data_IF_082165824243
#
_entry.id   IF_082165824243
#
_cell.length_a   1.000
_cell.length_b   1.000
_cell.length_c   1.000
_cell.angle_alpha   90.00
_cell.angle_beta   90.00
_cell.angle_gamma   90.00
#
_symmetry.space_group_name_H-M   'P 1'
#
loop_
_entity.id
_entity.type
_entity.pdbx_description
1 polymer ?
#
# COMPACT_ATOMS: atom_id res chain seq x y z
N UNK A 1 7.60 -20.77 2.50
CA UNK A 1 6.61 -20.32 0.93
C UNK A 1 5.36 -20.03 1.60
N UNK A 2 4.81 -19.06 2.03
CA UNK A 2 3.60 -18.64 2.95
C UNK A 2 2.59 -19.21 1.57
N UNK A 3 1.72 -19.81 1.93
CA UNK A 3 0.76 -20.12 1.64
C UNK A 3 -0.23 -18.81 0.21
N UNK A 4 -0.13 -19.37 -0.96
CA UNK A 4 -1.08 -18.04 -1.66
C UNK A 4 -2.56 -18.61 -1.43
N UNK A 5 -3.22 -19.28 -0.97
CA UNK A 5 -4.32 -19.58 -0.29
C UNK A 5 -5.01 -18.69 0.37
N UNK A 6 -4.86 -18.32 1.36
CA UNK A 6 -5.45 -17.40 2.53
C UNK A 6 -5.57 -16.09 2.00
N UNK A 7 -5.18 -15.38 1.02
CA UNK A 7 -6.20 -13.82 0.30
C UNK A 7 -7.32 -14.69 -1.18
N UNK A 8 -7.11 -15.92 -1.54
CA UNK A 8 -8.04 -16.31 -2.26
C UNK A 8 -9.63 -16.40 -1.16
N UNK A 9 -9.44 -17.39 -0.19
CA UNK A 9 -10.76 -17.82 0.68
C UNK A 9 -11.61 -16.25 0.90
N UNK A 10 -10.66 -15.26 1.70
CA UNK A 10 -11.22 -14.19 1.64
C UNK A 10 -12.05 -13.28 0.99
N UNK A 11 -11.38 -13.19 -0.66
CA UNK A 11 -11.91 -12.24 -1.32
C UNK A 11 -13.11 -13.67 -2.05
N UNK A 12 -13.48 -14.67 -1.98
CA UNK A 12 -14.39 -15.64 -2.31
C UNK A 12 -15.77 -15.19 -1.09
N UNK A 13 -14.88 -15.35 -0.18
CA UNK A 13 -15.95 -15.09 1.30
C UNK A 13 -17.14 -13.75 1.44
N UNK A 14 -15.93 -12.52 0.87
CA UNK A 14 -16.75 -11.16 1.03
C UNK A 14 -17.64 -11.55 -0.16
N UNK A 15 -17.30 -11.82 -1.90
CA UNK A 15 -17.94 -11.47 -2.74
C UNK A 15 -19.68 -12.62 -2.53
N UNK A 16 -19.35 -14.08 -1.82
CA UNK A 16 -20.61 -14.84 -1.84
C UNK A 16 -21.67 -13.88 -0.81
N UNK A 17 -20.96 -13.03 0.28
CA UNK A 17 -22.37 -12.39 1.14
C UNK A 17 -22.48 -11.20 0.06
N UNK A 18 -22.13 -10.69 -0.67
CA UNK A 18 -22.53 -9.65 -1.47
C UNK A 18 -23.27 -9.95 -2.87
N UNK A 19 -22.93 -11.14 -2.88
CA UNK A 19 -23.84 -11.82 -4.20
C UNK A 19 -25.28 -12.65 -3.81
N UNK A 20 -25.09 -13.29 -2.58
CA UNK A 20 -26.30 -13.37 -1.95
C UNK A 20 -27.45 -12.55 -1.69
N UNK A 21 -26.98 -11.35 -1.11
CA UNK A 21 -27.87 -9.91 -0.58
C UNK A 21 -28.05 -9.64 -2.22
N UNK A 22 -27.51 -9.45 -3.22
CA UNK A 22 -28.08 -8.78 -4.35
C UNK A 22 -28.66 -9.98 -5.10
N UNK A 23 -28.82 -11.03 -5.51
CA UNK A 23 -29.35 -12.15 -5.64
C UNK A 23 -31.00 -12.29 -5.15
N UNK A 24 -31.01 -12.34 -3.98
CA UNK A 24 -31.67 -12.68 -3.08
C UNK A 24 -32.59 -11.20 -3.71
N UNK A 25 -32.37 -9.98 -2.80
CA UNK A 25 -33.48 -8.77 -3.32
C UNK A 25 -33.18 -8.56 -4.95
N UNK A 26 -32.72 -8.99 -5.87
CA UNK A 26 -33.11 -9.37 -7.36
C UNK A 26 -34.08 -10.39 -7.62
N UNK A 27 -33.94 -11.56 -6.72
CA UNK A 27 -35.38 -12.36 -7.36
C UNK A 27 -36.51 -11.67 -6.54
N UNK A 28 -36.76 -10.72 -5.67
CA UNK A 28 -38.28 -10.30 -5.28
C UNK A 28 -38.28 -9.25 -6.34
N UNK A 29 -37.68 -8.19 -7.22
CA UNK A 29 -37.56 -7.48 -8.39
C UNK A 29 -38.09 -8.63 -9.49
N UNK A 30 -37.21 -9.65 -9.91
CA UNK A 30 -37.83 -9.91 -11.11
C UNK A 30 -38.99 -11.17 -11.08
N UNK A 31 -39.34 -11.57 -9.96
CA UNK A 31 -40.56 -12.30 -9.59
C UNK A 31 -41.76 -11.37 -10.32
N UNK A 32 -41.55 -10.05 -9.35
CA UNK A 32 -42.56 -9.18 -9.33
C UNK A 32 -42.90 -8.54 -11.26
N UNK A 33 -41.72 -8.30 -11.57
CA UNK A 33 -41.54 -7.97 -13.26
C UNK A 33 -42.34 -9.35 -13.92
N UNK A 34 -41.72 -10.46 -13.73
CA UNK A 34 -42.49 -12.16 -14.49
C UNK A 34 -43.87 -12.08 -14.16
N UNK A 35 -44.45 -12.05 -12.99
CA UNK A 35 -46.08 -12.45 -12.51
C UNK A 35 -46.86 -11.78 -13.50
N UNK A 36 -46.74 -11.15 -14.21
CA UNK A 36 -48.35 -10.45 -14.57
C UNK A 36 -47.81 -11.36 -16.10
N UNK A 37 -46.51 -11.64 -16.59
CA UNK A 37 -46.59 -12.47 -17.99
C UNK A 37 -46.97 -13.69 -17.43
N UNK A 38 -47.54 -13.94 -16.77
CA UNK A 38 -47.71 -15.89 -16.55
C UNK A 38 -46.78 -16.87 -17.23
N UNK A 39 -45.70 -16.88 -16.99
CA UNK A 39 -44.43 -17.60 -17.55
C UNK A 39 -44.63 -18.78 -16.72
N UNK A 40 -43.84 -19.69 -17.99
CA UNK A 40 -44.14 -20.76 -17.86
C UNK A 40 -42.93 -21.59 -16.55
N UNK A 41 -43.73 -22.66 -15.71
CA UNK A 41 -42.89 -23.18 -14.64
C UNK A 41 -42.08 -23.63 -14.54
N UNK A 42 -40.90 -23.32 -15.73
CA UNK A 42 -39.74 -23.78 -15.69
C UNK A 42 -38.61 -22.81 -15.66
N UNK A 43 -39.31 -21.72 -15.72
CA UNK A 43 -39.22 -20.14 -15.46
C UNK A 43 -38.72 -19.75 -14.11
N UNK A 44 -40.28 -20.32 -13.19
CA UNK A 44 -39.81 -20.41 -11.64
C UNK A 44 -39.14 -21.00 -11.55
N UNK A 45 -38.78 -21.93 -12.14
CA UNK A 45 -37.57 -22.85 -11.48
C UNK A 45 -36.10 -22.68 -11.67
N UNK A 46 -35.98 -21.91 -12.66
CA UNK A 46 -34.56 -21.30 -13.42
C UNK A 46 -34.85 -20.33 -12.26
N UNK A 47 -35.38 -19.50 -12.08
CA UNK A 47 -35.26 -18.03 -11.17
C UNK A 47 -34.46 -18.83 -9.37
N UNK A 48 -35.59 -19.31 -9.04
CA UNK A 48 -35.50 -20.24 -7.78
C UNK A 48 -34.06 -20.70 -7.90
N UNK A 49 -33.47 -21.25 -8.85
CA UNK A 49 -31.93 -21.53 -8.78
C UNK A 49 -31.23 -20.79 -8.89
N UNK A 50 -31.47 -19.55 -9.83
CA UNK A 50 -30.20 -18.68 -10.36
C UNK A 50 -30.58 -17.93 -8.88
N UNK A 51 -31.10 -17.62 -8.31
CA UNK A 51 -31.38 -16.91 -7.09
C UNK A 51 -30.52 -17.60 -5.68
N UNK A 52 -30.78 -18.40 -5.37
CA UNK A 52 -30.70 -19.20 -4.05
C UNK A 52 -29.48 -20.22 -4.52
N UNK A 53 -29.72 -20.85 -4.93
CA UNK A 53 -28.42 -22.11 -5.69
C UNK A 53 -27.05 -21.90 -6.27
N UNK A 54 -27.47 -20.93 -7.03
CA UNK A 54 -26.27 -20.07 -7.90
C UNK A 54 -25.10 -19.78 -7.19
N UNK A 55 -25.49 -19.21 -6.04
CA UNK A 55 -24.27 -18.25 -5.40
C UNK A 55 -23.57 -19.02 -4.15
N UNK A 56 -24.19 -20.29 -3.87
CA UNK A 56 -23.59 -21.29 -3.24
C UNK A 56 -22.24 -21.99 -4.54
N UNK A 57 -23.08 -22.13 -5.69
CA UNK A 57 -22.10 -22.81 -6.47
C UNK A 57 -21.08 -22.25 -6.96
N UNK A 58 -21.21 -20.87 -6.88
CA UNK A 58 -20.25 -19.76 -7.75
C UNK A 58 -19.23 -19.56 -6.48
N UNK A 59 -19.51 -19.68 -5.24
CA UNK A 59 -18.74 -19.95 -4.14
C UNK A 59 -17.81 -21.26 -3.95
N UNK A 60 -18.47 -22.65 -4.12
CA UNK A 60 -17.34 -23.19 -4.71
C UNK A 60 -16.98 -23.54 -5.16
N UNK A 61 -16.82 -23.04 -6.73
CA UNK A 61 -16.22 -23.06 -7.84
C UNK A 61 -14.83 -22.08 -7.52
N UNK A 62 -15.29 -20.87 -6.74
CA UNK A 62 -14.32 -19.87 -6.31
C UNK A 62 -13.24 -20.35 -5.56
N UNK A 63 -14.18 -21.83 -4.46
CA UNK A 63 -12.84 -22.08 -3.69
C UNK A 63 -12.29 -23.73 -4.20
N UNK A 64 -12.39 -24.33 -5.02
CA UNK A 64 -11.57 -25.07 -5.25
C UNK A 64 -10.94 -24.60 -6.42
N UNK A 65 -11.08 -23.44 -7.67
CA UNK A 65 -9.94 -23.58 -8.44
C UNK A 65 -9.06 -23.15 -7.78
N UNK A 66 -7.99 -23.20 -8.91
CA UNK A 66 -6.21 -22.83 -8.75
C UNK A 66 -6.25 -21.38 -8.91
N UNK A 67 -6.82 -20.52 -9.62
CA UNK A 67 -6.68 -19.60 -9.58
C UNK A 67 -8.70 -18.46 -8.50
N UNK A 68 -8.65 -18.56 -7.87
CA UNK A 68 -9.79 -18.06 -6.71
C UNK A 68 -10.31 -16.73 -7.84
N UNK A 69 -9.23 -15.36 -8.06
CA UNK A 69 -9.88 -14.35 -8.26
C UNK A 69 -10.31 -14.68 -10.13
N UNK A 70 -9.57 -15.15 -10.70
CA UNK A 70 -10.10 -16.02 -12.45
C UNK A 70 -11.41 -16.57 -12.32
N UNK A 71 -11.48 -17.33 -11.47
CA UNK A 71 -12.74 -18.14 -11.22
C UNK A 71 -14.00 -16.96 -10.97
N UNK A 72 -13.75 -16.32 -9.54
CA UNK A 72 -14.35 -15.29 -9.63
C UNK A 72 -15.35 -13.76 -10.41
N UNK A 73 -14.07 -13.38 -11.20
CA UNK A 73 -14.29 -13.08 -12.83
C UNK A 73 -15.51 -13.36 -13.47
N UNK A 74 -15.15 -15.03 -13.98
CA UNK A 74 -15.93 -15.81 -14.66
C UNK A 74 -17.21 -15.85 -13.81
N UNK A 75 -17.52 -16.07 -12.44
CA UNK A 75 -18.89 -16.03 -12.34
C UNK A 75 -19.10 -14.83 -12.10
N UNK A 76 -19.09 -13.39 -12.11
CA UNK A 76 -19.64 -12.16 -12.03
C UNK A 76 -20.24 -11.72 -13.91
N UNK A 77 -19.26 -12.60 -14.39
CA UNK A 77 -20.00 -12.46 -16.08
C UNK A 77 -20.93 -13.77 -16.14
N UNK A 78 -20.85 -14.35 -15.64
CA UNK A 78 -22.11 -15.17 -15.83
C UNK A 78 -23.46 -14.83 -15.05
N UNK A 79 -23.31 -14.01 -13.93
CA UNK A 79 -24.01 -13.21 -13.22
C UNK A 79 -24.85 -12.04 -14.18
N UNK A 80 -23.68 -11.27 -14.58
CA UNK A 80 -24.25 -10.36 -15.40
C UNK A 80 -25.14 -11.20 -16.68
N UNK A 81 -24.83 -11.95 -17.17
CA UNK A 81 -25.19 -12.93 -18.70
C UNK A 81 -27.06 -13.12 -17.93
N UNK A 82 -26.80 -13.29 -16.84
CA UNK A 82 -27.93 -13.79 -15.98
C UNK A 82 -29.27 -12.34 -15.46
N UNK A 83 -28.69 -11.54 -14.94
CA UNK A 83 -28.96 -10.08 -15.21
C UNK A 83 -29.94 -9.45 -16.66
N UNK A 84 -28.26 -9.30 -17.65
CA UNK A 84 -29.01 -9.26 -18.98
C UNK A 84 -30.54 -9.74 -19.39
N UNK A 85 -30.05 -12.05 -19.11
CA UNK A 85 -31.41 -12.67 -19.50
C UNK A 85 -32.51 -12.38 -19.01
N UNK A 86 -32.60 -11.90 -17.73
CA UNK A 86 -33.69 -11.45 -16.83
C UNK A 86 -34.47 -10.01 -17.45
N UNK A 87 -33.35 -9.25 -18.23
CA UNK A 87 -34.11 -8.04 -18.54
C UNK A 87 -34.90 -7.97 -19.88
N UNK A 88 -34.40 -8.88 -20.32
CA UNK A 88 -35.09 -9.60 -21.48
C UNK A 88 -36.64 -10.15 -21.59
N UNK A 89 -36.58 -11.19 -20.15
CA UNK A 89 -37.44 -12.15 -19.91
C UNK A 89 -39.00 -11.00 -19.44
N UNK A 90 -37.97 -10.21 -18.70
CA UNK A 90 -39.61 -9.28 -18.16
C UNK A 90 -39.81 -8.06 -19.28
N UNK A 91 -39.83 -8.26 -20.59
CA UNK A 91 -39.99 -8.00 -21.80
C UNK A 91 -39.32 -5.83 -21.65
N UNK A 92 -38.54 -6.05 -20.47
CA UNK A 92 -37.66 -4.35 -20.24
C UNK A 92 -38.22 -3.36 -20.08
N UNK A 93 -39.23 -3.90 -19.05
CA UNK A 93 -39.84 -3.14 -17.75
C UNK A 93 -38.95 -2.09 -16.98
N UNK A 94 -39.27 -1.15 -17.74
CA UNK A 94 -38.00 0.10 -17.50
C UNK A 94 -37.88 0.16 -15.99
N UNK A 95 -38.33 0.27 -14.82
CA UNK A 95 -37.70 -0.28 -13.17
C UNK A 95 -36.88 -1.56 -13.03
N UNK A 96 -37.51 -2.77 -13.26
CA UNK A 96 -36.74 -3.94 -12.87
C UNK A 96 -35.22 -4.12 -13.62
N UNK A 97 -35.52 -3.33 -14.90
CA UNK A 97 -34.40 -3.77 -15.98
C UNK A 97 -33.18 -2.79 -15.64
N UNK A 98 -33.43 -1.44 -15.31
CA UNK A 98 -32.49 -0.33 -14.72
C UNK A 98 -31.86 -1.09 -13.17
N UNK A 99 -32.46 -1.76 -12.63
CA UNK A 99 -32.12 -2.27 -11.70
C UNK A 99 -31.54 -3.04 -11.25
N UNK A 100 -31.75 -4.16 -12.05
CA UNK A 100 -31.07 -5.25 -12.53
C UNK A 100 -30.02 -4.92 -13.10
N UNK A 101 -29.53 -4.16 -14.77
CA UNK A 101 -28.50 -3.39 -14.99
C UNK A 101 -27.70 -2.76 -14.15
N UNK A 102 -28.06 -1.92 -13.53
CA UNK A 102 -27.20 -1.46 -12.78
C UNK A 102 -26.63 -1.90 -11.22
N UNK A 103 -27.42 -3.39 -10.65
CA UNK A 103 -26.45 -4.01 -9.99
C UNK A 103 -25.49 -4.84 -10.55
N UNK A 104 -25.45 -5.38 -11.76
CA UNK A 104 -24.27 -5.84 -12.18
C UNK A 104 -23.32 -5.34 -12.52
N UNK A 105 -23.68 -4.08 -13.48
CA UNK A 105 -22.41 -3.10 -13.64
C UNK A 105 -21.69 -2.26 -12.18
N UNK A 106 -22.73 -1.59 -11.54
CA UNK A 106 -21.64 -1.94 -10.20
C UNK A 106 -20.81 -3.10 -9.45
N UNK A 107 -21.84 -4.08 -9.23
CA UNK A 107 -20.75 -5.46 -9.36
C UNK A 107 -19.57 -5.67 -10.25
N UNK A 108 -19.47 -5.12 -11.18
CA UNK A 108 -18.42 -5.63 -12.17
C UNK A 108 -17.25 -4.13 -11.89
N UNK A 109 -17.44 -3.03 -11.85
CA UNK A 109 -16.73 -1.81 -11.26
C UNK A 109 -16.43 -1.89 -10.28
N UNK A 110 -17.02 -2.39 -8.54
CA UNK A 110 -16.44 -3.24 -7.66
C UNK A 110 -15.55 -4.21 -7.35
N UNK A 111 -15.34 -4.28 -8.27
CA UNK A 111 -14.42 -6.07 -8.49
C UNK A 111 -13.46 -5.97 -9.57
N UNK A 112 -13.82 -5.73 -10.65
CA UNK A 112 -12.70 -5.83 -12.03
C UNK A 112 -12.48 -4.17 -12.51
N UNK A 113 -13.29 -2.99 -12.29
CA UNK A 113 -12.90 -2.02 -12.42
C UNK A 113 -13.96 -1.72 -13.95
N UNK A 114 -13.16 -0.32 -14.63
CA UNK A 114 -13.76 0.18 -15.69
C UNK A 114 -13.54 -0.82 -16.82
N UNK A 115 -12.39 -1.49 -17.12
CA UNK A 115 -11.87 -2.78 -18.08
C UNK A 115 -13.00 -3.86 -17.65
N UNK A 116 -13.24 -4.26 -16.36
CA UNK A 116 -14.42 -5.57 -16.56
C UNK A 116 -15.79 -5.14 -16.61
N UNK A 117 -16.03 -3.87 -16.47
CA UNK A 117 -17.40 -3.06 -16.61
C UNK A 117 -17.88 -3.57 -18.24
N UNK A 118 -16.84 -3.05 -19.09
CA UNK A 118 -17.44 -3.31 -20.43
C UNK A 118 -17.48 -4.87 -21.10
N UNK A 119 -17.04 -5.52 -20.32
CA UNK A 119 -17.07 -7.26 -20.24
C UNK A 119 -18.35 -7.67 -20.12
N UNK A 120 -18.43 -7.11 -18.48
CA UNK A 120 -19.74 -7.03 -18.31
C UNK A 120 -21.40 -6.83 -18.84
N UNK A 121 -20.73 -5.75 -19.57
CA UNK A 121 -21.56 -4.82 -20.42
C UNK A 121 -22.16 -5.71 -21.82
N UNK A 122 -20.58 -6.19 -22.30
CA UNK A 122 -20.89 -7.79 -23.61
C UNK A 122 -22.19 -8.84 -22.78
N UNK A 123 -21.48 -9.38 -21.80
CA UNK A 123 -22.27 -10.77 -21.43
C UNK A 123 -23.83 -10.01 -20.67
N UNK A 124 -23.56 -8.89 -20.72
CA UNK A 124 -25.79 -8.55 -20.24
C UNK A 124 -25.95 -8.64 -21.80
N UNK A 125 -25.43 -8.16 -22.51
CA UNK A 125 -26.30 -7.85 -23.74
C UNK A 125 -26.51 -9.21 -24.40
N UNK A 126 -25.46 -9.95 -24.15
CA UNK A 126 -25.67 -11.63 -24.38
C UNK A 126 -26.84 -12.19 -24.44
N UNK A 127 -26.81 -12.41 -22.76
CA UNK A 127 -28.05 -12.33 -22.11
C UNK A 127 -29.21 -12.08 -22.14
N UNK A 128 -29.74 -10.47 -22.82
CA UNK A 128 -30.16 -9.97 -23.33
C UNK A 128 -31.01 -10.92 -24.93
N UNK A 129 -29.61 -10.90 -25.43
CA UNK A 129 -29.89 -11.91 -26.71
C UNK A 129 -30.45 -12.66 -26.72
N UNK A 130 -29.82 -13.83 -26.16
CA UNK A 130 -30.55 -15.45 -25.12
C UNK A 130 -32.05 -15.13 -25.35
N UNK A 131 -32.28 -13.95 -24.01
CA UNK A 131 -33.80 -13.89 -24.08
C UNK A 131 -34.90 -13.71 -25.28
N UNK A 132 -34.18 -12.67 -25.75
CA UNK A 132 -34.87 -12.40 -26.61
C UNK A 132 -34.94 -13.78 -28.08
N UNK A 133 -34.67 -14.71 -27.67
CA UNK A 133 -34.75 -16.18 -28.93
C UNK A 133 -36.11 -17.09 -28.01
N UNK A 134 -35.82 -16.71 -26.57
CA UNK A 134 -36.51 -17.65 -25.88
C UNK A 134 -37.98 -16.68 -25.72
N UNK A 135 -38.16 -15.69 -25.30
CA UNK A 135 -39.38 -14.98 -24.96
C UNK A 135 -39.48 -14.06 -26.70
N UNK A 136 -40.52 -14.46 -26.95
CA UNK A 136 -41.16 -13.12 -28.11
C UNK A 136 -40.78 -12.14 -27.59
N UNK A 137 -40.56 -10.92 -28.59
CA UNK A 137 -39.38 -9.52 -28.40
C UNK A 137 -41.12 -8.84 -28.06
N UNK A 138 -40.69 -7.58 -26.49
CA UNK A 138 -41.85 -7.47 -26.39
C UNK A 138 -41.24 -6.06 -25.18
N UNK A 139 -42.28 -4.78 -25.30
CA UNK A 139 -41.67 -3.83 -24.59
C UNK A 139 -43.18 -3.23 -23.43
N UNK A 140 -42.69 -3.24 -22.18
CA UNK A 140 -43.43 -3.02 -21.42
C UNK A 140 -43.09 -1.76 -21.03
N UNK A 141 -43.56 -0.62 -21.45
CA UNK A 141 -43.24 0.80 -21.00
C UNK A 141 -43.99 1.52 -19.59
N UNK A 142 -44.40 0.46 -18.45
CA UNK A 142 -44.80 0.89 -17.65
C UNK A 142 -44.64 0.08 -16.44
N UNK A 143 -44.09 0.45 -15.40
CA UNK A 143 -44.20 -0.28 -13.87
C UNK A 143 -45.53 0.13 -13.24
N UNK A 144 -46.05 -1.49 -13.08
CA UNK A 144 -46.91 -1.26 -12.03
C UNK A 144 -46.93 -0.85 -10.36
N UNK A 145 -47.20 -0.14 -9.79
CA UNK A 145 -47.18 -0.35 -8.29
C UNK A 145 -46.58 -0.93 -7.18
N UNK A 146 -46.96 -2.53 -7.23
CA UNK A 146 -46.87 -3.40 -7.05
C UNK A 146 -44.70 -3.48 -7.15
N UNK A 147 -44.79 -3.62 -8.68
CA UNK A 147 -43.70 -3.44 -9.02
C UNK A 147 -42.54 -2.48 -8.99
N UNK A 148 -42.95 -1.30 -8.46
CA UNK A 148 -42.17 0.10 -8.27
C UNK A 148 -41.85 -0.65 -6.23
N UNK A 149 -43.06 -0.89 -5.72
CA UNK A 149 -42.36 -1.09 -4.47
C UNK A 149 -41.96 -2.87 -4.00
N UNK A 150 -42.00 -3.63 -5.19
CA UNK A 150 -40.88 -4.79 -5.48
C UNK A 150 -39.34 -4.27 -5.23
N UNK A 151 -39.11 -3.25 -6.18
CA UNK A 151 -37.49 -2.28 -6.12
C UNK A 151 -37.20 -1.97 -5.79
N UNK A 152 -37.68 -1.10 -4.39
CA UNK A 152 -37.27 -0.29 -3.16
C UNK A 152 -36.24 -1.05 -2.92
N UNK A 153 -36.42 -2.10 -2.27
CA UNK A 153 -35.34 -2.77 -1.17
C UNK A 153 -34.16 -3.33 -2.10
N UNK A 154 -33.86 -3.58 -2.99
CA UNK A 154 -33.14 -3.26 -3.62
C UNK A 154 -31.91 -2.27 -4.43
N UNK A 155 -32.87 -0.93 -4.39
CA UNK A 155 -32.71 0.22 -4.60
C UNK A 155 -31.69 0.80 -3.90
N UNK A 156 -32.61 1.03 -2.44
CA UNK A 156 -31.44 1.56 -0.74
C UNK A 156 -30.99 0.46 -0.77
N UNK A 157 -30.73 -0.83 -0.19
CA UNK A 157 -30.04 -1.73 0.60
C UNK A 157 -28.97 -1.93 -0.31
N UNK A 158 -29.37 -1.96 -1.61
CA UNK A 158 -27.85 -2.88 -2.49
C UNK A 158 -26.77 -2.16 -2.03
N UNK A 159 -26.95 -0.69 -2.88
CA UNK A 159 -26.15 0.38 -2.98
C UNK A 159 -25.36 0.52 -1.94
N UNK A 160 -25.97 0.66 -0.76
CA UNK A 160 -25.64 1.43 0.73
C UNK A 160 -24.54 -0.02 0.84
N UNK A 161 -24.91 -1.24 0.92
CA UNK A 161 -24.40 -2.27 1.57
C UNK A 161 -23.16 -2.65 0.52
N UNK A 162 -23.20 -2.36 -0.36
CA UNK A 162 -21.78 -2.30 -1.54
C UNK A 162 -20.60 -1.58 -1.14
N UNK A 163 -21.24 0.11 -1.20
CA UNK A 163 -20.87 1.23 -0.36
C UNK A 163 -20.21 0.89 0.83
N UNK A 164 -20.92 0.65 1.49
CA UNK A 164 -20.49 -0.31 3.06
C UNK A 164 -19.34 -0.82 3.13
N UNK A 165 -19.37 -2.25 2.07
CA UNK A 165 -18.12 -3.18 2.19
C UNK A 165 -17.24 -2.66 1.32
N UNK A 166 -17.01 -1.73 0.28
CA UNK A 166 -15.96 -1.12 -0.42
C UNK A 166 -15.13 -0.04 0.33
N UNK A 167 -15.63 0.74 1.46
CA UNK A 167 -15.22 1.63 2.25
C UNK A 167 -14.75 0.97 3.23
N UNK A 168 -15.36 0.01 3.74
CA UNK A 168 -14.23 -0.99 4.78
C UNK A 168 -12.65 -1.65 4.36
N UNK A 169 -13.29 -1.76 2.97
CA UNK A 169 -11.76 -2.58 2.51
C UNK A 169 -10.86 -1.29 2.00
N UNK A 170 -11.43 -0.17 1.88
CA UNK A 170 -10.15 1.08 1.44
C UNK A 170 -9.36 1.11 2.49
N UNK A 171 -10.65 1.42 3.65
CA UNK A 171 -9.69 1.49 4.96
C UNK A 171 -8.82 0.27 5.63
N UNK A 172 -9.19 -0.77 6.01
CA UNK A 172 -8.86 -2.04 5.93
C UNK A 172 -7.00 -2.46 5.28
N UNK A 173 -7.15 -1.81 4.33
CA UNK A 173 -6.38 -1.77 3.15
C UNK A 173 -5.29 -0.58 3.46
N UNK A 174 -5.53 0.86 3.78
CA UNK A 174 -4.67 1.56 3.61
C UNK A 174 -3.90 1.52 5.42
N UNK A 175 -4.76 0.59 6.62
CA UNK A 175 -4.49 0.63 7.59
C UNK A 175 -3.41 -0.58 7.87
N UNK A 176 -3.40 -1.89 6.80
CA UNK A 176 -2.40 -2.45 6.82
C UNK A 176 -1.15 -2.38 5.92
N UNK A 177 -1.46 -0.93 4.78
CA UNK A 177 0.13 -0.28 4.34
C UNK A 177 0.64 0.25 5.13
N UNK A 178 -0.02 0.99 6.24
CA UNK A 178 0.35 1.66 7.43
C UNK A 178 1.16 1.11 8.22
N UNK A 179 0.71 -0.36 9.02
CA UNK A 179 1.37 -0.98 9.65
C UNK A 179 2.57 -2.13 8.92
N UNK A 180 2.66 -1.95 7.41
CA UNK A 180 3.66 -2.69 6.73
C UNK A 180 4.89 -1.40 6.51
N UNK A 181 4.56 -0.28 6.96
CA UNK A 181 5.48 0.79 6.75
C UNK A 181 6.14 1.20 7.80
N UNK A 182 5.33 1.16 9.13
CA UNK A 182 6.08 0.87 10.30
C UNK A 182 6.65 -0.17 10.60
N UNK A 183 6.46 -1.32 10.16
CA UNK A 183 7.56 -2.44 10.15
C UNK A 183 8.80 -2.37 9.12
N UNK A 184 8.69 -1.72 8.05
CA UNK A 184 9.72 -1.38 7.44
C UNK A 184 10.82 -1.16 8.26
N UNK A 185 12.01 -1.66 8.06
CA UNK A 185 13.41 -1.68 8.76
C UNK A 185 14.01 -0.12 7.72
N UNK A 186 14.11 -0.11 6.92
CA UNK A 186 14.61 0.77 5.72
C UNK A 186 13.67 2.30 5.33
N UNK A 187 14.33 3.48 5.64
CA UNK A 187 13.74 4.46 4.96
C UNK A 187 13.60 4.56 3.71
N UNK A 188 12.18 4.66 3.33
CA UNK A 188 11.60 4.51 1.86
C UNK A 188 12.16 5.65 0.66
N UNK A 189 12.77 6.47 0.93
CA UNK A 189 14.05 7.56 0.09
C UNK A 189 15.27 7.01 -0.15
N UNK A 190 16.16 7.10 1.27
CA UNK A 190 17.13 6.48 0.83
C UNK A 190 17.82 5.53 0.90
N UNK A 191 16.95 4.22 1.08
CA UNK A 191 16.88 3.02 1.12
C UNK A 191 17.83 2.34 2.67
N UNK A 192 18.67 3.20 3.22
CA UNK A 192 19.19 3.29 4.64
C UNK A 192 18.55 2.74 5.71
N UNK A 193 19.10 2.19 6.80
CA UNK A 193 18.19 2.11 7.75
C UNK A 193 17.10 3.14 8.52
N UNK A 194 16.26 3.30 8.92
CA UNK A 194 15.28 4.04 9.40
C UNK A 194 15.88 4.47 10.73
N UNK A 195 15.46 5.58 10.87
CA UNK A 195 15.94 5.72 12.53
C UNK A 195 15.52 4.96 13.68
N UNK A 196 14.51 4.27 13.77
CA UNK A 196 14.44 2.93 14.50
C UNK A 196 14.82 1.83 14.18
N UNK A 197 15.23 1.52 13.53
CA UNK A 197 16.38 0.26 13.09
C UNK A 197 17.60 0.46 13.26
N UNK A 198 17.61 1.83 12.80
CA UNK A 198 19.40 2.52 13.44
C UNK A 198 19.64 2.49 14.69
N UNK A 199 18.76 2.62 15.49
CA UNK A 199 19.07 2.79 16.99
C UNK A 199 18.89 1.37 18.00
N UNK A 200 18.01 0.99 17.18
CA UNK A 200 18.18 -1.01 17.67
C UNK A 200 19.32 -1.10 17.32
N UNK A 201 20.02 -1.01 16.14
CA UNK A 201 21.20 -1.80 15.97
C UNK A 201 22.46 -0.86 16.83
N UNK A 202 22.12 0.47 17.49
CA UNK A 202 23.53 0.98 18.31
C UNK A 202 23.23 0.48 19.38
N UNK A 203 21.95 0.04 19.79
CA UNK A 203 21.89 -0.55 21.24
C UNK A 203 23.14 -1.93 20.97
N UNK A 204 22.34 -2.54 20.51
CA UNK A 204 22.96 -4.18 19.78
C UNK A 204 24.80 -3.56 19.90
N UNK A 205 25.28 -2.80 19.53
CA UNK A 205 26.41 -2.56 19.07
C UNK A 205 27.54 -1.80 20.73
N UNK A 206 26.59 -1.24 21.28
CA UNK A 206 27.09 -0.58 22.97
C UNK A 206 26.65 -1.51 23.34
N UNK A 207 26.12 -2.58 23.46
CA UNK A 207 25.99 -3.80 24.32
C UNK A 207 27.13 -4.52 24.45
N UNK A 208 27.79 -4.84 22.70
CA UNK A 208 28.11 -5.27 22.45
C UNK A 208 30.34 -4.70 22.80
N UNK A 209 30.11 -3.66 22.59
CA UNK A 209 31.48 -2.99 22.98
C UNK A 209 31.69 -2.83 24.95
N UNK A 210 30.42 -3.00 25.83
CA UNK A 210 30.53 -3.50 27.00
C UNK A 210 30.91 -4.79 27.13
N UNK A 211 30.86 -5.48 26.48
CA UNK A 211 31.97 -6.86 26.69
C UNK A 211 32.77 -7.32 26.34
N UNK A 212 33.87 -6.54 25.08
CA UNK A 212 34.99 -6.64 25.10
C UNK A 212 35.75 -5.01 24.62
N UNK A 213 37.09 -4.86 24.57
CA UNK A 213 37.72 -4.19 23.64
C UNK A 213 37.86 -3.63 22.91
N UNK A 214 36.88 -3.90 22.28
CA UNK A 214 36.84 -3.83 20.15
C UNK A 214 36.39 -2.10 20.36
N UNK A 215 37.16 -1.57 19.94
CA UNK A 215 37.17 -0.17 19.54
C UNK A 215 35.67 0.02 18.93
N UNK A 216 34.94 1.12 18.97
CA UNK A 216 33.95 1.19 18.19
C UNK A 216 33.74 2.60 18.03
N UNK A 217 32.68 3.30 17.17
CA UNK A 217 32.46 4.80 16.90
C UNK A 217 31.26 5.00 16.24
N UNK A 218 30.76 6.22 16.17
CA UNK A 218 29.54 6.88 15.87
C UNK A 218 29.49 7.76 15.10
N UNK A 219 28.57 8.54 13.85
CA UNK A 219 28.81 9.62 13.29
C UNK A 219 27.36 10.12 13.22
N UNK A 220 27.31 11.55 13.12
CA UNK A 220 25.79 12.02 13.03
C UNK A 220 26.35 12.85 12.20
N UNK A 221 25.90 12.49 11.07
CA UNK A 221 25.88 13.77 9.65
C UNK A 221 24.87 14.61 9.47
N UNK A 222 25.25 15.57 9.10
CA UNK A 222 24.08 16.98 8.51
C UNK A 222 24.18 17.41 7.58
N UNK A 223 23.35 17.44 6.32
CA UNK A 223 23.41 18.21 5.50
C UNK A 223 23.29 19.85 5.76
N UNK A 224 24.49 20.56 5.35
CA UNK A 224 24.83 21.99 5.36
C UNK A 224 23.64 22.43 4.43
N UNK A 225 23.00 23.53 5.55
CA UNK A 225 21.72 24.56 4.88
C UNK A 225 20.76 23.82 3.79
N UNK A 226 20.46 22.79 4.28
CA UNK A 226 19.68 21.43 3.52
C UNK A 226 18.19 22.20 3.38
N UNK A 227 17.92 23.16 4.24
CA UNK A 227 16.41 23.84 4.22
C UNK A 227 16.78 24.85 3.30
N UNK A 228 17.73 25.76 2.63
CA UNK A 228 18.00 26.36 1.86
C UNK A 228 17.96 25.97 0.63
N UNK A 229 18.49 24.52 0.22
CA UNK A 229 18.57 23.61 -0.88
C UNK A 229 17.10 23.51 -1.14
N UNK A 230 15.96 23.44 -0.59
CA UNK A 230 14.72 22.92 -0.29
C UNK A 230 14.02 24.44 -0.86
N UNK A 231 14.51 25.27 -0.23
CA UNK A 231 13.79 27.04 -0.71
C UNK A 231 14.15 27.26 -1.99
N UNK A 232 15.54 27.27 -2.46
CA UNK A 232 15.86 27.62 -3.88
C UNK A 232 15.68 27.03 -4.95
N UNK A 233 15.85 25.17 -4.47
CA UNK A 233 15.81 24.54 -6.05
C UNK A 233 14.63 23.50 -5.69
N UNK A 234 13.67 23.34 -4.73
CA UNK A 234 12.52 22.92 -4.74
C UNK A 234 12.87 21.70 -3.61
N UNK A 235 11.97 21.08 -3.30
CA UNK A 235 11.79 20.00 -2.38
C UNK A 235 12.43 18.38 -3.16
N UNK A 236 12.43 17.98 -5.24
CA UNK A 236 12.95 17.61 -5.64
C UNK A 236 14.56 17.62 -6.08
N UNK A 237 15.10 18.60 -5.99
CA UNK A 237 15.98 18.82 -5.47
C UNK A 237 16.63 18.26 -4.65
N UNK A 238 15.94 18.46 -3.06
CA UNK A 238 16.29 18.21 -2.06
C UNK A 238 16.69 16.35 -1.95
N UNK A 239 15.33 16.18 -2.05
CA UNK A 239 15.16 14.37 -2.72
C UNK A 239 16.41 13.76 -3.16
N UNK A 240 17.26 14.44 -4.37
CA UNK A 240 18.20 14.27 -5.01
C UNK A 240 19.13 14.51 -4.42
N UNK A 241 19.63 15.16 -3.50
CA UNK A 241 20.71 15.32 -2.50
C UNK A 241 20.74 14.18 -1.65
N UNK A 242 19.59 13.88 -1.09
CA UNK A 242 19.31 13.00 0.09
C UNK A 242 20.00 11.68 -0.55
N UNK A 243 19.18 11.17 -1.71
CA UNK A 243 19.48 9.93 -2.33
C UNK A 243 21.06 9.90 -2.78
N UNK A 244 21.87 10.86 -3.25
CA UNK A 244 23.32 11.07 -3.38
C UNK A 244 24.14 10.48 -2.41
N UNK A 245 23.92 11.33 -1.08
CA UNK A 245 24.37 11.06 0.51
C UNK A 245 23.72 9.43 0.50
N UNK A 246 23.29 9.06 0.22
CA UNK A 246 22.60 7.66 0.75
C UNK A 246 23.59 6.41 -0.23
N UNK A 247 24.15 6.51 -1.36
CA UNK A 247 25.17 6.38 -2.77
C UNK A 247 26.30 6.29 -2.11
N UNK A 248 26.83 7.49 -1.49
CA UNK A 248 28.05 7.76 -1.58
C UNK A 248 28.56 6.80 0.11
N UNK A 249 27.43 6.87 1.45
CA UNK A 249 28.05 6.14 2.34
C UNK A 249 27.46 4.42 2.19
N UNK A 250 26.71 3.82 0.75
CA UNK A 250 26.88 2.92 0.85
C UNK A 250 27.82 2.41 0.31
N UNK A 251 28.71 3.45 -0.92
CA UNK A 251 29.69 2.91 -1.65
C UNK A 251 31.05 3.46 -0.67
N UNK A 252 30.91 4.07 0.32
CA UNK A 252 32.11 4.30 1.18
C UNK A 252 32.71 3.37 2.44
N UNK A 253 31.43 2.76 2.65
CA UNK A 253 31.38 2.20 4.15
C UNK A 253 31.27 0.69 3.95
N UNK A 254 32.06 -0.03 4.69
CA UNK A 254 32.31 -1.25 4.69
C UNK A 254 31.08 -2.23 5.15
N UNK A 255 30.73 -3.56 4.80
CA UNK A 255 29.63 -4.46 5.23
C UNK A 255 29.20 -4.38 6.48
N UNK A 256 30.34 -4.46 7.53
CA UNK A 256 30.12 -4.08 8.95
C UNK A 256 29.33 -2.70 9.17
N UNK A 257 29.43 -1.84 8.36
CA UNK A 257 28.87 -0.78 8.93
C UNK A 257 27.87 -0.30 8.61
N UNK A 258 26.93 0.38 9.65
CA UNK A 258 25.46 0.50 9.62
C UNK A 258 25.41 1.92 9.44
N UNK A 259 24.61 2.28 8.10
CA UNK A 259 24.04 3.46 8.27
C UNK A 259 22.96 3.63 7.82
N UNK A 260 22.19 4.77 8.71
CA UNK A 260 21.03 4.95 8.84
C UNK A 260 20.17 6.58 8.23
N UNK A 261 19.18 7.00 8.54
CA UNK A 261 18.68 8.05 7.89
C UNK A 261 18.26 8.44 9.46
N UNK A 262 18.51 8.95 9.91
CA UNK A 262 17.86 9.52 11.36
C UNK A 262 17.07 10.92 11.70
N UNK A 263 17.16 11.68 10.55
CA UNK A 263 16.20 12.67 10.55
C UNK A 263 15.66 13.39 8.99
N UNK A 264 14.87 14.40 8.87
CA UNK A 264 14.87 15.07 7.63
C UNK A 264 16.48 15.03 7.06
N UNK A 265 17.47 16.10 7.04
CA UNK A 265 18.53 15.90 6.40
C UNK A 265 19.99 15.26 7.11
N UNK A 266 19.30 14.51 8.31
CA UNK A 266 20.31 13.77 9.30
C UNK A 266 20.52 12.73 9.36
N UNK A 267 21.62 12.01 8.85
CA UNK A 267 22.17 10.62 8.64
C UNK A 267 22.98 10.15 9.91
N UNK A 268 23.04 8.83 9.77
CA UNK A 268 23.90 8.04 11.10
C UNK A 268 24.55 6.93 10.53
N UNK A 269 25.82 6.75 11.18
CA UNK A 269 26.54 5.67 10.74
C UNK A 269 27.30 5.16 12.16
N UNK A 270 27.34 3.80 12.15
CA UNK A 270 27.78 2.78 13.55
C UNK A 270 28.92 2.13 12.53
N UNK A 271 30.00 2.33 13.10
CA UNK A 271 31.54 1.87 12.57
C UNK A 271 31.93 1.01 14.10
N UNK A 272 31.42 -0.37 13.81
CA UNK A 272 32.44 -1.44 14.59
C UNK A 272 33.92 -1.52 14.17
N UNK A 273 34.52 -1.85 15.29
CA UNK A 273 35.75 -2.31 15.19
C UNK A 273 36.80 -1.31 14.77
N UNK A 274 36.45 0.22 14.68
CA UNK A 274 37.15 1.17 13.98
C UNK A 274 37.65 2.26 15.43
N UNK A 275 38.85 2.56 15.50
CA UNK A 275 39.19 3.44 16.37
C UNK A 275 39.04 4.91 15.95
N UNK A 276 38.66 5.90 16.86
CA UNK A 276 38.39 7.31 16.39
C UNK A 276 39.22 7.92 15.49
N UNK A 277 40.68 8.04 15.48
CA UNK A 277 41.31 8.64 14.34
C UNK A 277 41.14 7.64 12.57
N UNK A 278 40.96 6.42 12.93
CA UNK A 278 40.29 5.89 11.80
C UNK A 278 39.00 6.41 11.23
N UNK A 279 37.77 6.12 12.23
CA UNK A 279 37.01 6.49 11.57
C UNK A 279 36.65 8.48 11.04
N UNK A 280 37.47 9.16 12.16
CA UNK A 280 37.44 10.57 11.23
C UNK A 280 38.05 10.64 9.79
N UNK A 281 39.16 9.60 9.66
CA UNK A 281 39.78 9.57 7.90
C UNK A 281 38.75 9.11 7.18
N UNK A 282 38.06 8.22 7.67
CA UNK A 282 36.84 7.67 6.84
C UNK A 282 35.71 8.80 6.95
N UNK A 283 35.06 9.33 7.70
CA UNK A 283 34.12 10.44 7.33
C UNK A 283 34.68 11.61 6.86
N UNK A 284 36.06 12.16 7.22
CA UNK A 284 36.50 13.25 6.06
C UNK A 284 36.86 13.12 5.38
N UNK A 285 37.03 11.75 4.88
CA UNK A 285 37.41 10.85 3.07
C UNK A 285 35.62 11.25 2.19
N UNK A 286 34.55 10.49 2.92
CA UNK A 286 33.50 10.49 2.83
C UNK A 286 32.75 12.15 2.33
N UNK A 287 33.27 12.92 3.30
CA UNK A 287 32.96 14.44 3.28
C UNK A 287 33.18 15.12 2.43
N UNK A 288 34.67 14.52 1.89
CA UNK A 288 35.37 15.50 0.49
C UNK A 288 34.49 14.57 -0.71
N UNK A 289 34.35 13.59 -0.67
CA UNK A 289 33.63 13.25 -1.74
C UNK A 289 32.37 13.27 -2.22
N UNK A 290 31.45 13.59 -1.00
CA UNK A 290 30.39 14.10 -1.17
C UNK A 290 30.03 15.78 -1.60
N UNK A 291 31.28 16.33 -1.06
CA UNK A 291 31.49 17.93 -1.59
C UNK A 291 31.93 17.86 -2.77
N UNK A 292 32.74 16.99 -3.43
CA UNK A 292 33.25 16.85 -4.99
C UNK A 292 31.80 16.23 -5.51
N UNK A 293 30.55 16.53 -5.65
CA UNK A 293 29.39 15.88 -6.40
C UNK A 293 29.17 16.77 -7.46
N UNK A 294 29.47 16.75 -8.18
CA UNK A 294 28.22 17.40 -9.85
C UNK A 294 27.17 17.34 -9.67
N UNK A 295 26.16 17.92 -9.39
CA UNK A 295 24.34 17.66 -9.76
C UNK A 295 24.60 18.45 -11.18
N UNK A 296 23.81 17.20 -12.44
CA UNK A 296 23.51 17.04 -13.68
C UNK A 296 22.62 18.19 -13.67
N UNK A 297 21.28 18.53 -12.77
CA UNK A 297 20.52 19.62 -13.21
C UNK A 297 20.59 20.92 -12.44
N UNK A 298 21.72 21.13 -11.30
CA UNK A 298 22.16 22.42 -11.51
C UNK A 298 23.66 22.23 -11.20
N UNK A 299 24.52 22.38 -12.51
CA UNK A 299 26.03 22.95 -12.02
C UNK A 299 26.75 23.83 -10.55
N UNK A 300 25.65 24.49 -10.53
CA UNK A 300 26.39 25.67 -9.77
C UNK A 300 25.69 25.27 -8.07
N UNK A 301 25.13 24.38 -7.76
CA UNK A 301 24.55 23.65 -6.39
C UNK A 301 26.07 23.01 -5.88
N UNK A 302 26.35 23.19 -4.44
CA UNK A 302 27.44 23.27 -4.02
C UNK A 302 26.86 22.70 -2.76
N UNK A 303 27.30 21.30 -2.01
CA UNK A 303 26.30 21.02 -0.89
C UNK A 303 27.65 20.26 0.06
N UNK A 304 27.28 20.59 1.09
CA UNK A 304 28.49 20.22 2.28
C UNK A 304 28.05 19.33 3.45
N UNK A 305 28.71 18.77 4.05
CA UNK A 305 28.38 17.79 5.44
C UNK A 305 29.14 18.42 6.36
N UNK A 306 28.18 18.38 7.57
CA UNK A 306 28.85 18.53 9.11
C UNK A 306 28.56 17.50 9.38
N UNK A 307 29.60 16.63 10.35
CA UNK A 307 30.38 15.40 10.68
C UNK A 307 30.50 15.28 12.33
N UNK A 308 29.67 14.89 12.94
CA UNK A 308 29.81 14.61 14.20
C UNK A 308 30.30 13.12 14.70
N UNK A 309 31.21 12.71 14.97
CA UNK A 309 32.29 11.47 15.65
C UNK A 309 32.26 11.05 17.45
N UNK A 310 31.61 10.63 17.35
CA UNK A 310 32.16 9.95 19.33
C UNK A 310 32.65 8.16 19.05
N UNK A 311 33.96 8.02 19.66
CA UNK A 311 34.21 6.78 20.00
C UNK A 311 33.33 6.29 21.16
N UNK A 312 33.18 5.18 21.29
CA UNK A 312 32.76 4.38 22.51
C UNK A 312 33.88 4.20 23.70
N UNK A 313 32.86 4.50 24.72
CA UNK A 313 34.17 4.95 25.74
C UNK A 313 33.42 3.81 27.24
N UNK A 314 33.98 3.11 27.95
CA UNK A 314 33.51 2.69 29.35
C UNK A 314 32.52 3.50 30.40
N UNK A 315 32.35 4.59 30.40
CA UNK A 315 32.22 5.92 31.06
C UNK A 315 30.52 6.05 30.34
N UNK A 316 30.31 5.63 29.17
CA UNK A 316 28.49 5.85 28.68
C UNK A 316 27.82 4.54 29.53
N UNK A 317 27.04 5.03 29.96
CA UNK A 317 25.70 4.33 30.73
C UNK A 317 24.80 3.50 29.94
N UNK A 318 24.72 4.05 28.80
CA UNK A 318 23.58 3.89 28.01
C UNK A 318 24.09 4.23 26.41
N UNK A 319 23.44 3.50 25.39
CA UNK A 319 23.80 4.11 24.34
C UNK A 319 23.10 5.35 23.76
N UNK A 320 21.95 5.61 24.29
CA UNK A 320 21.74 7.23 24.47
C UNK A 320 23.00 8.39 24.71
N UNK A 321 23.36 8.29 25.88
CA UNK A 321 24.36 8.75 26.53
C UNK A 321 25.77 9.08 24.99
N UNK A 322 26.18 7.53 24.48
CA UNK A 322 27.00 7.80 22.86
C UNK A 322 26.81 8.30 22.26
N UNK A 323 25.32 8.62 21.56
CA UNK A 323 24.55 8.91 20.76
C UNK A 323 24.52 10.90 20.97
N UNK A 324 24.65 11.02 22.26
CA UNK A 324 24.49 12.41 22.82
C UNK A 324 26.18 13.34 22.87
N UNK A 325 26.98 12.19 22.68
CA UNK A 325 28.60 12.77 22.17
C UNK A 325 28.85 12.95 20.73
N UNK A 326 27.54 12.34 20.13
CA UNK A 326 28.34 12.61 19.07
C UNK A 326 27.40 13.45 18.16
N UNK A 327 26.03 13.74 18.96
CA UNK A 327 25.21 14.91 18.58
C UNK A 327 26.20 16.49 18.63
N UNK A 328 26.72 16.09 19.94
CA UNK A 328 27.55 17.60 20.64
C UNK A 328 28.68 18.13 19.83
N UNK A 329 29.56 16.73 19.18
CA UNK A 329 30.34 16.65 18.03
C UNK A 329 30.23 17.58 16.82
N UNK A 330 28.55 16.72 16.28
CA UNK A 330 28.06 17.78 15.52
C UNK A 330 27.55 19.26 15.49
N UNK A 331 27.40 19.59 16.54
CA UNK A 331 27.15 20.93 17.22
C UNK A 331 28.39 21.89 17.18
N UNK A 332 29.41 21.09 17.19
CA UNK A 332 30.69 21.71 17.06
C UNK A 332 31.10 21.93 15.67
N UNK A 333 30.90 20.61 15.11
CA UNK A 333 31.12 20.98 13.54
C UNK A 333 30.28 21.82 12.85
N UNK A 334 28.99 21.84 13.13
CA UNK A 334 27.99 23.12 12.42
C UNK A 334 28.61 24.67 13.01
N UNK A 335 28.69 24.82 14.28
CA UNK A 335 28.66 26.47 14.98
C UNK A 335 30.53 26.84 14.69
N UNK A 336 31.45 25.92 14.53
CA UNK A 336 32.79 26.13 13.78
C UNK A 336 32.86 26.75 12.57
N UNK A 337 31.81 27.06 11.76
CA UNK A 337 31.96 27.00 10.12
C UNK A 337 31.00 26.19 9.46
N UNK A 338 30.64 24.86 9.82
CA UNK A 338 30.12 23.48 8.83
C UNK A 338 31.46 23.28 7.94
N UNK A 339 30.99 22.11 6.99
CA UNK A 339 31.80 21.71 6.21
C UNK A 339 32.89 20.88 6.54
N UNK A 340 32.79 19.96 8.04
CA UNK A 340 34.08 19.43 8.45
C UNK A 340 33.52 18.49 9.53
N UNK A 341 34.36 17.58 9.85
CA UNK A 341 34.36 16.60 11.00
C UNK A 341 35.27 17.16 12.37
N UNK A 342 34.01 17.14 13.62
CA UNK A 342 34.45 17.11 14.77
C UNK A 342 34.47 16.14 15.70
N UNK A 343 35.07 16.39 16.79
CA UNK A 343 34.86 14.63 17.64
C UNK A 343 35.03 14.94 18.97
N UNK A 344 34.31 14.48 19.70
CA UNK A 344 34.42 14.85 21.37
C UNK A 344 35.57 13.81 21.92
N UNK A 345 37.04 14.54 22.09
CA UNK A 345 37.95 14.04 22.63
C UNK A 345 37.41 13.01 24.05
N UNK A 346 37.85 12.45 24.53
CA UNK A 346 37.59 12.00 25.66
C UNK A 346 38.43 12.62 26.84
N UNK A 347 38.12 12.85 27.47
CA UNK A 347 39.14 13.45 28.55
C UNK A 347 40.45 13.28 29.37
N UNK A 348 40.35 11.73 29.04
CA UNK A 348 41.61 11.07 28.98
C UNK A 348 42.98 11.61 28.35
N UNK A 349 42.61 12.10 27.25
CA UNK A 349 44.03 12.46 26.43
C UNK A 349 44.65 13.78 26.46
N UNK A 350 43.85 14.69 27.69
CA UNK A 350 44.65 15.76 27.92
C UNK A 350 45.32 15.60 29.10
N UNK A 351 45.98 14.45 29.87
CA UNK A 351 46.95 14.58 31.05
C UNK A 351 48.20 13.22 30.24
N UNK A 352 48.74 13.07 28.64
CA UNK A 352 50.06 13.39 28.74
C UNK A 352 50.69 13.78 28.01
#
# INVERSE_FOLDING_TARGET
>A
MPAAGGKGLSLASRLYKSRTLGLTLGFVCVVFGMYPLHPPTWVWVWMVINAFVWPHLAFQASRHGANSLRSERRNLLFDSFCGGFWVGAMHFNPLPSVTTLSMMTMNNVAIGGPRFMLLGWVAQGLGIGVSLLVFAPAFIAVTTQTQLYACLPILMLYPLALGWICYRQAVTLARHKRELLALSRTDSLSGLLNHGAWKDHLEIEFQRCRRGPAGAAIALIDIDHFKIINDTYGHVTGDIVLRQLSKVLRQNLRTTDLAGRYGGDEFCVILPDMPLNRATEVMDALRDRFNALAYVQDPTLRVSLSIGLAPYQPTHGDATSWLNDADQALYEAKSSGRNRVSSVQGSWLRSI
#
